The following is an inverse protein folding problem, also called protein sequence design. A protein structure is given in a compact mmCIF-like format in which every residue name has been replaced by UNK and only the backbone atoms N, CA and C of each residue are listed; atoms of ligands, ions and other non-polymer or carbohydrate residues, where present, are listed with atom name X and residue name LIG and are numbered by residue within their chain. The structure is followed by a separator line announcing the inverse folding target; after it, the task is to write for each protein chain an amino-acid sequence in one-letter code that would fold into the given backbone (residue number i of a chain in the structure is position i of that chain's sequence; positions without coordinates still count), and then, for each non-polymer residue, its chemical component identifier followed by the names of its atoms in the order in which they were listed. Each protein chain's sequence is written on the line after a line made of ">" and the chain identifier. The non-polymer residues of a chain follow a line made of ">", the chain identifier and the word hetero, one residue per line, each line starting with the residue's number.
data_IF_962024211802
#
_entry.id   IF_962024211802
#
_cell.length_a   1.000
_cell.length_b   1.000
_cell.length_c   1.000
_cell.angle_alpha   90.00
_cell.angle_beta   90.00
_cell.angle_gamma   90.00
#
_symmetry.space_group_name_H-M   'P 1'
#
loop_
_entity.id
_entity.type
_entity.pdbx_description
1 polymer ?
#
# COMPACT_ATOMS: atom_id res chain seq x y z
N UNK A 1 -15.95 1.17 18.16
CA UNK A 1 -16.08 2.26 18.26
C UNK A 1 -15.05 3.09 17.09
N UNK A 2 -13.58 2.71 17.16
CA UNK A 2 -13.02 3.03 15.98
C UNK A 2 -13.15 2.57 14.71
N UNK A 3 -13.23 1.15 14.73
CA UNK A 3 -13.49 0.64 13.71
C UNK A 3 -15.43 0.24 13.27
N UNK A 4 -15.62 0.36 11.91
CA UNK A 4 -16.95 -0.01 11.52
C UNK A 4 -17.42 0.31 10.11
N UNK A 5 -18.48 0.40 9.59
CA UNK A 5 -18.90 -0.02 8.19
C UNK A 5 -17.89 1.04 6.96
N UNK A 6 -17.33 0.77 6.24
CA UNK A 6 -16.08 2.06 5.27
C UNK A 6 -17.67 2.81 4.45
N UNK A 7 -17.14 3.90 4.73
CA UNK A 7 -17.76 5.24 3.94
C UNK A 7 -18.98 5.36 5.43
N UNK A 8 -18.92 4.82 6.69
CA UNK A 8 -19.78 6.07 7.58
C UNK A 8 -18.50 6.29 8.59
N UNK A 9 -19.19 7.58 8.96
CA UNK A 9 -18.30 8.86 9.79
C UNK A 9 -18.09 8.20 11.25
N UNK A 10 -17.06 8.67 11.66
CA UNK A 10 -16.72 8.76 13.20
C UNK A 10 -16.74 9.99 13.76
N UNK A 11 -17.06 10.71 14.82
CA UNK A 11 -16.71 11.72 15.62
C UNK A 11 -15.77 11.31 16.86
N UNK A 12 -14.72 11.68 17.00
CA UNK A 12 -13.91 11.68 17.77
C UNK A 12 -12.96 12.98 18.15
N UNK A 13 -12.86 12.82 19.69
CA UNK A 13 -12.12 14.34 20.35
C UNK A 13 -11.00 13.98 21.23
N UNK A 14 -9.94 14.85 20.61
CA UNK A 14 -8.07 14.83 20.97
C UNK A 14 -8.02 15.98 21.52
N UNK A 15 -7.45 15.62 22.62
CA UNK A 15 -6.42 16.80 23.52
C UNK A 15 -5.42 17.30 22.74
N UNK A 16 -5.13 18.29 22.47
CA UNK A 16 -3.49 18.38 22.18
C UNK A 16 -3.00 19.67 23.39
N UNK A 17 -1.66 19.47 23.24
CA UNK A 17 -0.95 19.98 24.21
C UNK A 17 -1.35 21.73 23.67
N UNK A 18 -1.10 22.25 24.65
CA UNK A 18 -1.26 24.03 24.57
C UNK A 18 -3.19 24.26 23.98
N UNK A 19 -3.83 23.73 23.29
CA UNK A 19 -5.38 24.03 23.48
C UNK A 19 -5.49 23.51 24.76
N UNK A 20 -6.57 24.37 25.07
CA UNK A 20 -7.78 23.64 26.38
C UNK A 20 -8.55 23.21 26.28
N UNK A 21 -9.52 23.25 25.16
CA UNK A 21 -10.11 22.16 25.11
C UNK A 21 -10.40 21.31 23.87
N UNK A 22 -10.74 19.79 24.30
CA UNK A 22 -10.62 18.96 22.57
C UNK A 22 -10.94 19.44 21.61
N UNK A 23 -10.59 19.45 20.56
CA UNK A 23 -10.36 19.50 18.91
C UNK A 23 -11.38 18.35 18.74
N UNK A 24 -12.65 18.46 18.36
CA UNK A 24 -13.39 17.20 16.92
C UNK A 24 -12.91 17.21 15.88
N UNK A 25 -12.91 16.07 15.47
CA UNK A 25 -12.46 15.64 14.01
C UNK A 25 -13.92 14.88 13.97
N UNK A 26 -14.41 14.59 12.43
CA UNK A 26 -14.89 14.00 11.81
C UNK A 26 -14.46 13.14 10.70
N UNK A 27 -14.21 11.83 11.15
CA UNK A 27 -13.44 10.76 10.23
C UNK A 27 -14.30 10.04 9.53
N UNK A 28 -14.21 9.78 8.28
CA UNK A 28 -15.00 8.72 7.30
C UNK A 28 -14.09 7.34 7.53
N UNK A 29 -15.08 6.19 7.37
CA UNK A 29 -13.98 4.91 8.01
C UNK A 29 -13.85 4.55 6.04
N UNK A 30 -12.49 4.24 6.19
CA UNK A 30 -12.28 3.66 4.76
C UNK A 30 -11.31 2.15 5.10
N UNK A 31 -11.61 1.30 4.02
CA UNK A 31 -10.69 0.32 4.09
C UNK A 31 -9.76 0.68 3.85
N UNK A 32 -8.34 0.18 5.38
CA UNK A 32 -7.18 0.74 4.93
C UNK A 32 -6.52 -0.13 4.01
N UNK A 33 -6.22 0.05 2.88
CA UNK A 33 -5.53 -0.32 1.76
C UNK A 33 -3.80 -0.48 2.15
N UNK A 34 -3.29 -1.50 3.04
CA UNK A 34 -1.90 -2.17 2.70
C UNK A 34 -1.54 -2.37 1.79
N UNK A 35 -0.73 -1.37 0.73
CA UNK A 35 -0.03 -1.43 -0.26
C UNK A 35 1.39 -2.76 -0.44
N UNK A 36 0.83 -3.78 -1.16
CA UNK A 36 1.75 -4.63 -1.24
C UNK A 36 3.20 -3.87 -1.76
N UNK A 37 2.71 -3.53 -2.76
CA UNK A 37 3.88 -2.86 -3.34
C UNK A 37 4.10 -1.29 -2.88
N UNK A 38 4.69 -0.89 -2.49
CA UNK A 38 4.85 0.65 -1.60
C UNK A 38 5.63 1.65 -3.03
N UNK A 39 6.17 0.69 -3.81
CA UNK A 39 6.67 1.89 -4.60
C UNK A 39 7.41 1.13 -6.16
N UNK A 40 7.43 1.61 -7.25
CA UNK A 40 8.41 0.88 -8.10
C UNK A 40 9.47 2.55 -8.95
N UNK A 41 10.23 1.95 -9.27
CA UNK A 41 11.53 2.96 -10.00
C UNK A 41 12.41 2.11 -11.13
N UNK A 42 12.81 2.96 -12.19
CA UNK A 42 13.44 2.81 -12.81
C UNK A 42 14.86 3.30 -12.52
N UNK A 43 15.60 1.87 -12.55
CA UNK A 43 17.17 2.12 -11.75
C UNK A 43 18.02 2.31 -13.14
N UNK A 44 19.05 2.20 -13.08
CA UNK A 44 20.32 2.13 -14.34
C UNK A 44 20.22 1.19 -15.28
N UNK A 45 20.61 0.90 -16.57
CA UNK A 45 20.55 0.15 -17.54
C UNK A 45 19.31 -0.04 -17.90
N UNK A 46 17.93 0.40 -17.51
CA UNK A 46 17.08 -0.36 -17.87
C UNK A 46 16.25 -0.79 -17.51
N UNK A 47 16.58 -1.40 -15.81
CA UNK A 47 16.24 -2.12 -14.73
C UNK A 47 15.15 -1.19 -14.09
N UNK A 48 14.43 -2.23 -14.21
CA UNK A 48 12.84 -1.87 -13.11
C UNK A 48 13.21 -2.34 -11.48
N UNK A 49 12.78 -1.57 -10.68
CA UNK A 49 12.63 -2.82 -9.19
C UNK A 49 10.91 -2.22 -8.82
N UNK A 50 11.12 -3.04 -8.28
CA UNK A 50 9.69 -3.55 -7.35
C UNK A 50 10.01 -4.44 -6.17
N UNK A 51 9.33 -3.64 -4.64
CA UNK A 51 9.35 -4.42 -3.55
C UNK A 51 7.60 -4.88 -3.44
N UNK A 52 8.15 -6.11 -3.52
CA UNK A 52 7.13 -6.67 -2.74
C UNK A 52 7.21 -6.87 -0.93
N UNK A 53 6.37 -6.54 -0.09
CA UNK A 53 6.50 -6.35 1.18
C UNK A 53 6.01 -7.55 2.08
N UNK A 54 4.96 -7.79 1.54
CA UNK A 54 3.92 -8.46 1.98
C UNK A 54 2.89 -9.39 0.63
N UNK A 55 2.44 -10.42 0.62
CA UNK A 55 1.89 -11.23 -0.23
C UNK A 55 0.48 -10.60 0.23
N UNK A 56 -0.80 -10.11 0.08
CA UNK A 56 -2.04 -9.74 0.65
C UNK A 56 -2.28 -9.71 -1.01
N UNK A 57 -4.44 -9.79 -0.90
CA UNK A 57 -5.10 -9.95 -1.83
C UNK A 57 -5.14 -9.26 -3.01
N UNK A 58 -4.62 -7.99 -2.50
CA UNK A 58 -4.22 -6.92 -4.09
C UNK A 58 -2.89 -7.28 -5.02
N UNK A 59 -2.32 -8.10 -4.12
CA UNK A 59 -0.31 -8.00 -4.64
C UNK A 59 -0.52 -8.17 -6.07
N UNK A 60 -0.77 -9.04 -6.77
CA UNK A 60 -0.74 -9.82 -8.32
C UNK A 60 -1.59 -8.09 -9.26
N UNK A 61 -2.09 -7.16 -9.20
CA UNK A 61 -3.09 -6.62 -9.42
C UNK A 61 -1.86 -5.20 -9.41
N UNK A 62 -1.16 -5.19 -8.24
CA UNK A 62 -0.01 -3.92 -7.33
C UNK A 62 1.16 -4.24 -7.99
N UNK A 63 1.70 -5.51 -8.62
CA UNK A 63 2.81 -5.77 -8.75
C UNK A 63 3.06 -5.72 -10.52
N UNK A 64 1.19 -6.14 -10.89
CA UNK A 64 1.55 -5.92 -12.98
C UNK A 64 1.05 -4.45 -12.80
N UNK A 65 0.67 -4.14 -12.26
CA UNK A 65 0.68 -2.11 -12.55
C UNK A 65 2.00 -1.60 -12.71
N UNK A 66 2.74 -2.13 -11.36
CA UNK A 66 3.76 -1.43 -11.42
C UNK A 66 4.79 -1.96 -12.69
N UNK A 67 5.37 -3.60 -13.15
CA UNK A 67 5.76 -3.61 -13.98
C UNK A 67 5.12 -3.92 -15.02
N UNK A 68 3.93 -2.96 -15.60
CA UNK A 68 3.22 -2.07 -16.51
C UNK A 68 3.71 -0.44 -16.60
N UNK A 69 3.57 -0.32 -15.78
CA UNK A 69 4.44 1.34 -15.73
C UNK A 69 5.85 1.45 -16.22
N UNK A 70 6.79 0.27 -15.93
CA UNK A 70 8.20 0.31 -15.70
C UNK A 70 8.24 -0.21 -17.49
N UNK A 71 7.66 -1.28 -17.75
CA UNK A 71 7.80 -1.28 -19.20
C UNK A 71 7.55 -0.41 -20.10
N UNK A 72 6.48 0.55 -19.78
CA UNK A 72 6.29 1.88 -20.48
C UNK A 72 7.21 2.74 -20.55
N UNK A 73 7.95 3.01 -19.73
CA UNK A 73 8.84 3.78 -19.62
C UNK A 73 10.22 3.19 -20.24
N UNK A 74 10.10 1.89 -20.90
CA UNK A 74 11.49 1.32 -21.41
C UNK A 74 12.05 0.36 -20.53
N UNK A 75 11.86 -0.20 -19.59
CA UNK A 75 12.04 -1.40 -18.70
C UNK A 75 12.53 -2.65 -19.47
N UNK A 76 13.87 -3.27 -19.27
CA UNK A 76 14.31 -4.58 -19.50
C UNK A 76 14.41 -5.84 -18.78
N UNK A 77 15.39 -5.34 -17.84
CA UNK A 77 15.03 -5.64 -16.59
C UNK A 77 14.16 -5.71 -15.82
N UNK A 78 13.98 -6.72 -14.53
CA UNK A 78 13.13 -6.53 -13.45
C UNK A 78 14.21 -6.99 -12.35
N UNK A 79 14.10 -6.56 -11.27
CA UNK A 79 14.47 -7.24 -9.70
C UNK A 79 13.38 -7.07 -9.36
N UNK A 80 12.17 -8.12 -8.87
CA UNK A 80 11.45 -8.29 -7.52
C UNK A 80 12.08 -8.30 -6.44
N UNK A 81 11.97 -7.45 -4.87
CA UNK A 81 12.87 -7.37 -3.93
C UNK A 81 11.51 -8.43 -3.02
N UNK A 82 11.90 -9.46 -2.85
CA UNK A 82 11.26 -10.47 -2.37
C UNK A 82 12.02 -10.25 -0.83
N UNK A 83 12.83 -9.28 0.00
CA UNK A 83 13.79 -9.11 1.14
C UNK A 83 12.28 -8.36 2.27
N UNK A 84 12.69 -9.53 3.43
CA UNK A 84 11.69 -9.21 4.75
C UNK A 84 10.42 -8.65 4.49
N UNK A 85 10.05 -10.03 3.15
CA UNK A 85 8.40 -10.52 2.71
C UNK A 85 8.25 -12.06 3.72
N UNK A 86 7.35 -11.52 4.53
CA UNK A 86 7.09 -13.31 5.50
C UNK A 86 6.07 -14.30 4.55
N UNK A 87 6.10 -13.87 3.64
CA UNK A 87 4.81 -14.73 2.66
C UNK A 87 3.42 -13.69 2.84
N UNK A 88 2.27 -14.52 2.56
CA UNK A 88 0.94 -14.27 2.85
C UNK A 88 -0.03 -15.01 1.87
N UNK A 89 -1.03 -14.80 1.52
CA UNK A 89 -2.00 -15.23 0.73
C UNK A 89 -1.18 -16.41 0.07
N UNK A 90 -1.64 -17.58 -0.21
CA UNK A 90 -0.79 -18.48 -0.82
C UNK A 90 -1.46 -18.40 -3.10
N UNK A 91 -2.98 -18.47 -2.81
CA UNK A 91 -2.99 -17.94 -4.01
C UNK A 91 -2.80 -16.72 -4.74
N UNK A 92 -2.58 -15.53 -4.19
CA UNK A 92 -1.92 -14.39 -4.54
C UNK A 92 -0.11 -14.70 -4.99
N UNK A 93 0.50 -16.61 -4.53
CA UNK A 93 2.04 -15.77 -4.60
C UNK A 93 1.97 -16.63 -5.89
N UNK A 94 0.91 -17.64 -6.50
CA UNK A 94 1.03 -18.21 -7.32
C UNK A 94 0.02 -17.99 -8.55
N UNK A 95 -0.80 -16.82 -8.72
CA UNK A 95 -1.07 -16.33 -9.79
C UNK A 95 -0.49 -15.23 -10.44
#
# INVERSE_FOLDING_TARGET
>A
LLRGEPGTDVTVRMLRPGVEEPIEFTITREVIHLMAVPFSAMLEDEVGYVPLRAVQENSAEEVRAAVDSLRAEGMRALVLDLRGNPGGLLDQGIA
#
